data_IF_144436350209
#
_entry.id   IF_144436350209
#
_cell.length_a   1.000
_cell.length_b   1.000
_cell.length_c   1.000
_cell.angle_alpha   90.00
_cell.angle_beta   90.00
_cell.angle_gamma   90.00
#
_symmetry.space_group_name_H-M   'P 1'
#
loop_
_entity.id
_entity.type
_entity.pdbx_description
1 polymer ?
#
# COMPACT_ATOMS: atom_id res chain seq x y z
N UNK A 1 44.85 -26.05 28.97
CA UNK A 1 44.99 -25.71 27.75
C UNK A 1 44.36 -24.41 27.22
N UNK A 2 44.82 -23.25 27.25
CA UNK A 2 43.98 -22.31 26.86
C UNK A 2 44.63 -21.45 25.61
N UNK A 3 43.44 -21.04 24.80
CA UNK A 3 43.76 -20.73 22.96
C UNK A 3 43.86 -18.99 23.41
N UNK A 4 44.54 -18.35 23.39
CA UNK A 4 44.66 -16.97 22.79
C UNK A 4 44.65 -16.68 21.53
N UNK A 5 44.00 -15.49 20.85
CA UNK A 5 43.65 -15.05 19.76
C UNK A 5 44.91 -14.25 19.50
N UNK A 6 45.20 -13.30 18.06
CA UNK A 6 45.96 -12.44 17.95
C UNK A 6 45.34 -11.11 17.00
N UNK A 7 45.33 -10.27 17.76
CA UNK A 7 44.93 -8.69 17.48
C UNK A 7 45.59 -8.04 15.79
N UNK A 8 45.35 -7.89 15.12
CA UNK A 8 45.97 -7.18 13.75
C UNK A 8 45.31 -5.98 13.62
N UNK A 9 46.09 -4.88 14.00
CA UNK A 9 46.07 -3.26 13.95
C UNK A 9 47.57 -3.15 12.82
N UNK A 10 47.18 -2.60 11.59
CA UNK A 10 48.65 -2.32 10.52
C UNK A 10 47.69 -0.77 10.01
N UNK A 11 48.31 0.58 10.95
CA UNK A 11 48.51 1.50 10.65
C UNK A 11 49.69 1.47 9.80
N UNK A 12 49.35 2.13 8.39
CA UNK A 12 50.46 2.90 7.65
C UNK A 12 50.34 4.45 7.13
N UNK A 13 51.41 4.90 6.91
CA UNK A 13 51.12 6.68 7.21
C UNK A 13 51.21 7.33 5.70
N UNK A 14 50.75 8.08 6.03
CA UNK A 14 50.92 9.67 4.68
C UNK A 14 52.83 10.52 5.28
N UNK A 15 52.85 10.56 4.31
CA UNK A 15 54.44 11.16 4.12
C UNK A 15 54.48 12.22 2.72
N UNK A 16 53.90 13.05 3.11
CA UNK A 16 54.36 14.67 2.03
C UNK A 16 55.42 14.61 1.32
N UNK A 17 54.83 15.63 0.25
CA UNK A 17 55.65 16.11 -0.54
C UNK A 17 55.23 17.80 -1.02
N UNK A 18 56.43 18.67 -0.42
CA UNK A 18 55.36 19.90 -1.47
C UNK A 18 56.83 20.19 -2.39
N UNK A 19 56.22 21.27 -3.37
CA UNK A 19 57.04 22.70 -4.15
C UNK A 19 56.35 22.85 -4.51
N UNK A 20 57.01 24.52 -5.13
CA UNK A 20 56.00 25.58 -5.59
C UNK A 20 56.88 25.86 -7.08
N UNK A 21 55.60 26.53 -7.57
CA UNK A 21 56.06 27.25 -8.73
C UNK A 21 55.32 28.01 -9.25
N UNK A 22 55.29 29.41 -8.94
CA UNK A 22 54.41 30.82 -9.82
C UNK A 22 55.04 31.17 -11.27
N UNK A 23 54.18 31.64 -12.18
CA UNK A 23 54.67 32.75 -12.58
C UNK A 23 52.78 33.18 -13.70
N UNK A 24 52.79 34.45 -13.67
CA UNK A 24 51.88 35.72 -14.32
C UNK A 24 52.07 35.79 -15.51
N UNK A 25 51.88 35.80 -16.54
CA UNK A 25 51.34 36.70 -17.90
C UNK A 25 50.16 37.36 -18.30
N UNK A 26 50.14 38.56 -18.21
CA UNK A 26 48.50 38.98 -18.52
C UNK A 26 49.08 39.69 -20.40
N UNK A 27 48.17 39.82 -20.99
CA UNK A 27 48.08 41.00 -22.13
C UNK A 27 46.46 41.10 -22.54
N UNK A 28 46.50 42.49 -22.52
CA UNK A 28 45.20 43.07 -23.15
C UNK A 28 45.10 42.97 -24.58
N UNK A 29 43.52 42.95 -25.03
CA UNK A 29 43.24 43.96 -26.75
C UNK A 29 41.91 44.16 -25.92
N UNK A 30 41.42 45.22 -26.35
CA UNK A 30 40.07 45.59 -26.22
C UNK A 30 39.35 46.25 -27.31
N UNK A 31 37.86 45.83 -27.77
CA UNK A 31 37.51 46.92 -28.55
C UNK A 31 36.31 47.37 -28.42
N UNK A 32 36.21 48.62 -28.74
CA UNK A 32 34.80 49.43 -27.93
C UNK A 32 33.75 49.37 -28.83
N UNK A 33 32.55 49.58 -28.18
CA UNK A 33 30.91 50.29 -28.74
C UNK A 33 30.21 49.99 -29.72
N UNK A 34 28.64 49.56 -29.38
CA UNK A 34 27.76 50.73 -29.65
C UNK A 34 27.03 50.13 -29.17
N UNK A 35 25.88 51.64 -28.63
CA UNK A 35 24.77 51.02 -27.68
C UNK A 35 23.34 50.68 -28.65
N UNK A 36 22.63 50.11 -28.40
CA UNK A 36 21.29 49.88 -28.71
C UNK A 36 20.10 49.75 -28.01
N UNK A 37 18.86 50.39 -27.51
CA UNK A 37 18.24 50.13 -26.61
C UNK A 37 17.26 48.79 -26.52
N UNK A 38 16.67 49.15 -25.05
CA UNK A 38 15.74 48.13 -24.61
C UNK A 38 14.37 48.28 -25.53
N UNK A 39 14.05 46.63 -25.54
CA UNK A 39 13.09 46.28 -26.46
C UNK A 39 12.50 45.47 -25.66
N UNK A 40 11.04 46.06 -24.83
CA UNK A 40 10.14 45.50 -24.04
C UNK A 40 9.31 44.41 -24.89
N UNK A 41 9.64 42.79 -24.78
CA UNK A 41 8.32 42.00 -25.66
C UNK A 41 7.42 42.05 -24.93
N UNK A 42 6.17 42.68 -25.12
CA UNK A 42 4.43 42.57 -25.24
C UNK A 42 4.77 41.10 -25.46
N UNK A 43 3.79 40.14 -24.63
CA UNK A 43 3.12 38.94 -24.34
C UNK A 43 2.23 38.57 -25.72
N UNK A 44 2.61 37.30 -26.31
CA UNK A 44 1.45 37.42 -26.96
C UNK A 44 1.45 35.53 -27.30
N UNK A 45 0.18 35.03 -26.10
CA UNK A 45 -0.26 33.46 -26.10
C UNK A 45 -1.15 33.51 -27.39
N UNK A 46 -0.58 32.85 -28.09
CA UNK A 46 -1.31 31.51 -29.37
C UNK A 46 -2.32 30.64 -29.04
N UNK A 47 -3.67 30.16 -28.87
CA UNK A 47 -4.18 29.56 -28.26
C UNK A 47 -4.12 28.01 -28.92
N UNK A 48 -4.10 27.21 -28.87
CA UNK A 48 -4.02 25.45 -29.72
C UNK A 48 -2.33 25.25 -29.18
N UNK A 49 -2.22 24.18 -27.64
CA UNK A 49 -1.13 23.52 -27.86
C UNK A 49 -1.92 21.82 -27.56
N UNK A 50 -2.52 21.52 -28.31
CA UNK A 50 -2.85 20.03 -27.12
C UNK A 50 -2.46 18.49 -27.67
N UNK A 51 -1.12 19.09 -28.34
CA UNK A 51 -0.24 17.85 -27.19
C UNK A 51 1.06 18.25 -26.94
N UNK A 52 1.22 18.61 -25.88
CA UNK A 52 2.33 19.19 -25.10
C UNK A 52 3.62 18.31 -25.55
N UNK A 53 3.91 19.22 -26.50
CA UNK A 53 5.86 18.44 -27.03
C UNK A 53 6.11 20.49 -26.77
N UNK A 54 6.34 21.18 -26.35
CA UNK A 54 7.11 22.28 -25.69
C UNK A 54 8.38 22.04 -24.82
N UNK A 55 9.23 22.49 -25.48
CA UNK A 55 10.72 22.45 -24.78
C UNK A 55 10.28 22.85 -23.50
N UNK A 56 10.91 22.25 -22.61
CA UNK A 56 10.49 22.25 -21.02
C UNK A 56 11.20 23.47 -20.90
N UNK A 57 10.40 24.37 -19.83
CA UNK A 57 10.97 25.98 -19.13
C UNK A 57 12.22 25.24 -18.43
N UNK A 58 13.18 26.35 -18.02
CA UNK A 58 14.05 26.22 -17.43
C UNK A 58 13.30 26.24 -15.59
N UNK A 59 13.76 25.43 -14.63
CA UNK A 59 12.92 25.26 -13.30
C UNK A 59 14.04 26.82 -13.26
N UNK A 60 13.26 27.36 -11.73
CA UNK A 60 14.21 28.62 -11.04
C UNK A 60 15.03 27.70 -10.19
N UNK A 61 16.08 28.00 -10.08
CA UNK A 61 17.23 27.54 -8.94
C UNK A 61 16.27 27.70 -7.43
N UNK A 62 16.27 25.89 -6.90
CA UNK A 62 15.60 26.21 -5.77
C UNK A 62 16.70 26.52 -4.55
N UNK A 63 16.25 27.82 -4.22
CA UNK A 63 17.01 28.39 -2.86
C UNK A 63 16.91 27.39 -1.78
N UNK A 64 17.91 26.71 -1.64
CA UNK A 64 18.45 26.18 -0.22
C UNK A 64 18.16 27.04 0.93
N UNK A 65 16.98 26.42 1.49
CA UNK A 65 16.58 27.27 3.15
C UNK A 65 17.73 26.61 4.14
N UNK A 66 18.71 27.75 4.48
CA UNK A 66 19.27 27.11 5.69
C UNK A 66 18.43 27.56 6.88
N UNK A 67 17.86 25.81 7.25
CA UNK A 67 17.53 25.73 8.26
C UNK A 67 18.38 26.00 9.91
N UNK A 68 17.98 27.15 10.82
CA UNK A 68 19.09 27.10 11.75
C UNK A 68 18.52 26.34 12.29
N UNK A 69 20.10 26.05 12.88
CA UNK A 69 19.94 24.52 14.17
C UNK A 69 19.82 25.65 15.64
N UNK A 70 18.89 24.76 16.03
CA UNK A 70 18.52 25.28 17.60
C UNK A 70 19.76 25.94 17.84
N UNK A 71 19.88 26.53 19.27
CA UNK A 71 20.62 27.48 19.61
C UNK A 71 20.79 26.44 20.63
N UNK A 72 22.10 26.63 21.42
CA UNK A 72 22.30 25.77 22.77
C UNK A 72 21.99 26.38 23.89
N UNK A 73 21.33 25.99 24.93
CA UNK A 73 20.36 26.60 26.09
C UNK A 73 21.40 27.06 26.94
N UNK A 74 21.63 28.51 27.30
CA UNK A 74 21.83 29.01 27.79
C UNK A 74 22.36 28.88 29.41
N UNK A 75 23.57 29.02 30.14
CA UNK A 75 24.74 28.37 31.29
C UNK A 75 23.33 28.96 32.43
N UNK A 76 22.53 29.98 32.62
CA UNK A 76 21.94 30.59 34.01
C UNK A 76 20.57 29.76 33.97
N UNK A 77 20.43 28.59 34.41
CA UNK A 77 18.52 27.84 34.64
C UNK A 77 19.42 27.29 36.20
N UNK A 78 18.72 27.76 37.16
CA UNK A 78 18.69 27.08 38.40
C UNK A 78 18.49 26.03 38.49
N UNK A 79 19.53 24.90 38.82
CA UNK A 79 18.88 23.54 39.13
C UNK A 79 18.39 23.26 40.47
N UNK A 80 17.37 21.94 39.83
CA UNK A 80 16.36 21.70 40.89
C UNK A 80 16.85 21.25 42.09
N UNK A 81 16.91 21.42 43.38
CA UNK A 81 16.88 20.56 44.15
C UNK A 81 15.78 20.21 45.27
N UNK A 82 15.75 18.62 45.12
CA UNK A 82 14.49 18.06 45.80
C UNK A 82 14.56 18.33 47.47
N UNK A 83 13.37 19.12 48.32
CA UNK A 83 13.34 18.84 49.35
C UNK A 83 11.41 18.87 49.41
N UNK A 84 11.14 18.34 50.67
CA UNK A 84 9.35 18.00 51.08
C UNK A 84 9.38 19.21 52.09
N UNK A 85 7.97 19.90 51.68
CA UNK A 85 7.86 20.52 53.09
C UNK A 85 7.31 20.18 53.84
N UNK A 86 7.35 20.73 55.26
CA UNK A 86 6.07 20.23 56.19
C UNK A 86 4.87 21.73 56.53
N UNK A 87 4.09 21.57 57.39
CA UNK A 87 2.99 22.12 57.87
C UNK A 87 3.35 23.26 58.21
N UNK A 88 2.25 24.31 58.53
CA UNK A 88 1.29 24.97 59.54
C UNK A 88 0.19 26.29 58.73
N UNK A 89 -0.83 25.93 58.89
CA UNK A 89 -1.79 26.75 59.16
C UNK A 89 -1.88 28.24 59.20
N UNK A 90 -2.92 28.97 58.87
CA UNK A 90 -3.42 30.34 58.95
C UNK A 90 -4.67 31.00 57.84
N UNK A 91 -5.75 30.42 58.32
CA UNK A 91 -7.16 31.48 57.88
C UNK A 91 -7.11 32.48 58.88
N UNK A 92 -8.23 33.51 57.63
CA UNK A 92 -9.68 33.51 56.79
C UNK A 92 -9.23 35.28 56.51
N UNK A 93 -10.64 34.78 55.51
CA UNK A 93 -11.73 36.19 55.19
C UNK A 93 -11.31 37.73 54.47
N UNK A 94 -12.44 38.17 53.42
CA UNK A 94 -13.39 37.71 53.06
C UNK A 94 -13.48 38.54 51.84
N UNK A 95 -14.21 38.93 50.42
CA UNK A 95 -14.76 39.65 50.27
C UNK A 95 -16.07 39.09 48.53
N UNK A 96 -17.29 39.20 48.77
CA UNK A 96 -17.75 38.97 47.52
C UNK A 96 -17.63 40.03 46.13
N UNK A 97 -17.99 39.23 45.15
CA UNK A 97 -19.03 39.75 44.09
C UNK A 97 -19.15 38.68 42.79
N UNK A 98 -20.11 38.54 42.38
CA UNK A 98 -20.25 37.50 41.29
C UNK A 98 -20.55 37.64 40.20
N UNK A 99 -19.84 37.53 38.53
CA UNK A 99 -19.85 37.47 37.70
C UNK A 99 -19.69 36.17 36.50
N UNK A 100 -21.03 35.75 36.30
CA UNK A 100 -21.43 34.64 35.45
C UNK A 100 -20.24 34.48 34.03
N UNK A 101 -19.74 33.68 33.76
CA UNK A 101 -19.62 32.73 32.57
C UNK A 101 -19.33 31.59 32.46
N UNK A 102 -20.00 30.32 32.96
CA UNK A 102 -19.20 29.29 32.90
C UNK A 102 -19.83 28.72 31.89
N UNK A 103 -18.99 28.06 30.96
CA UNK A 103 -19.78 27.12 29.86
C UNK A 103 -20.19 26.48 30.09
N UNK A 104 -21.59 26.41 29.41
CA UNK A 104 -22.92 25.61 29.32
C UNK A 104 -22.12 24.21 28.87
N UNK A 105 -22.03 23.49 30.04
CA UNK A 105 -21.64 21.79 29.85
C UNK A 105 -22.82 21.29 28.87
N UNK A 106 -21.96 20.97 27.39
CA UNK A 106 -22.79 20.95 26.06
C UNK A 106 -23.30 19.12 26.73
N UNK A 107 -24.93 19.36 26.90
CA UNK A 107 -25.85 18.37 27.59
C UNK A 107 -24.86 16.95 26.48
N UNK A 108 -24.21 16.32 26.79
CA UNK A 108 -23.82 14.89 25.83
C UNK A 108 -25.15 14.53 24.94
N UNK A 109 -25.24 14.16 23.93
CA UNK A 109 -26.22 13.59 23.01
C UNK A 109 -26.93 12.36 23.67
N UNK A 110 -28.26 11.97 23.87
CA UNK A 110 -28.67 10.77 23.97
C UNK A 110 -27.68 9.51 23.29
N UNK A 111 -27.36 8.27 24.43
CA UNK A 111 -26.80 7.60 23.95
C UNK A 111 -27.40 7.32 22.46
N UNK A 112 -26.45 6.89 21.40
CA UNK A 112 -27.49 6.42 20.19
C UNK A 112 -27.71 4.58 20.26
N UNK A 113 -28.67 4.40 19.67
CA UNK A 113 -29.70 3.25 19.51
C UNK A 113 -28.50 2.31 19.00
N UNK A 114 -28.06 1.09 19.99
CA UNK A 114 -27.07 0.16 19.12
C UNK A 114 -27.80 -0.50 17.90
N UNK A 115 -26.64 -0.55 16.94
CA UNK A 115 -27.15 -1.08 15.51
C UNK A 115 -27.87 -2.20 15.34
N UNK A 116 -28.06 -3.18 14.28
CA UNK A 116 -28.69 -4.07 14.18
C UNK A 116 -27.46 -5.01 14.11
N UNK A 117 -26.76 -4.68 13.57
CA UNK A 117 -24.82 -5.35 13.55
C UNK A 117 -24.43 -5.32 15.21
N UNK A 118 -24.39 -4.15 15.91
CA UNK A 118 -23.85 -4.71 17.18
C UNK A 118 -24.58 -5.48 18.23
N UNK A 119 -25.58 -5.45 17.93
CA UNK A 119 -26.47 -6.64 18.11
C UNK A 119 -26.49 -8.29 18.36
N UNK A 120 -25.96 -8.36 16.59
CA UNK A 120 -25.58 -9.34 15.96
C UNK A 120 -24.03 -9.94 17.06
N UNK A 121 -23.27 -8.78 16.84
CA UNK A 121 -22.07 -9.35 17.49
C UNK A 121 -21.76 -9.54 18.58
N UNK A 122 -22.65 -10.29 19.51
CA UNK A 122 -22.08 -10.89 21.11
C UNK A 122 -20.79 -10.91 21.35
N UNK A 123 -20.85 -11.18 22.84
CA UNK A 123 -19.14 -11.45 23.42
C UNK A 123 -19.08 -12.95 22.81
N UNK A 124 -20.20 -13.57 22.73
CA UNK A 124 -19.82 -15.06 22.39
C UNK A 124 -19.02 -15.31 20.65
N UNK A 125 -19.25 -13.85 20.38
CA UNK A 125 -18.88 -14.00 18.60
C UNK A 125 -17.48 -12.98 18.74
N UNK A 126 -17.02 -11.82 19.17
CA UNK A 126 -16.53 -11.72 19.25
C UNK A 126 -16.03 -10.35 20.59
N UNK A 127 -14.79 -10.24 20.94
CA UNK A 127 -14.60 -8.73 22.08
C UNK A 127 -14.20 -7.70 20.86
N UNK A 128 -15.32 -6.85 20.50
CA UNK A 128 -15.02 -5.82 19.85
C UNK A 128 -16.03 -4.51 20.76
N UNK A 129 -15.75 -4.11 21.82
CA UNK A 129 -15.93 -2.58 22.22
C UNK A 129 -16.43 -1.64 21.17
N UNK A 130 -17.56 -0.93 21.19
CA UNK A 130 -18.28 0.34 20.74
C UNK A 130 -17.12 1.19 20.78
N UNK A 131 -16.62 2.23 20.13
CA UNK A 131 -16.19 3.24 20.15
C UNK A 131 -16.83 4.32 19.07
N UNK A 132 -16.69 5.57 19.48
CA UNK A 132 -17.25 6.78 18.96
C UNK A 132 -17.22 6.84 17.46
N UNK A 133 -18.15 7.48 16.88
CA UNK A 133 -18.25 7.68 15.64
C UNK A 133 -16.92 8.73 15.54
N UNK A 134 -16.46 8.74 14.16
CA UNK A 134 -14.92 9.25 13.79
C UNK A 134 -15.74 10.09 12.44
N UNK A 135 -15.30 11.12 12.51
CA UNK A 135 -15.38 12.34 11.04
C UNK A 135 -14.42 13.17 10.85
N UNK A 136 -13.38 12.84 10.01
CA UNK A 136 -12.35 13.42 9.34
C UNK A 136 -12.66 14.41 8.31
N UNK A 137 -11.68 14.42 7.54
CA UNK A 137 -11.74 15.52 6.47
C UNK A 137 -12.37 14.25 4.74
N UNK A 138 -13.23 14.72 4.52
CA UNK A 138 -14.10 14.25 3.17
C UNK A 138 -14.95 12.79 3.50
N UNK A 139 -14.95 11.87 3.18
CA UNK A 139 -15.94 10.63 3.76
C UNK A 139 -14.90 9.62 5.37
N UNK A 140 -13.44 10.61 5.25
CA UNK A 140 -13.01 9.97 6.23
C UNK A 140 -13.61 9.69 8.26
N UNK A 141 -13.16 8.15 7.95
CA UNK A 141 -14.02 7.66 9.29
C UNK A 141 -15.67 6.59 9.14
N UNK A 142 -16.39 7.19 10.43
CA UNK A 142 -17.49 6.42 9.97
C UNK A 142 -18.48 6.54 11.47
N UNK A 143 -19.36 5.25 11.42
CA UNK A 143 -20.63 5.27 12.23
C UNK A 143 -20.63 3.73 12.23
N UNK A 144 -20.95 3.41 13.56
CA UNK A 144 -21.59 1.98 13.90
C UNK A 144 -19.72 1.52 14.46
N UNK A 145 -18.88 1.82 14.65
CA UNK A 145 -17.66 1.54 14.69
C UNK A 145 -17.31 0.55 16.09
N UNK A 146 -16.11 -0.65 15.29
CA UNK A 146 -15.68 -1.05 17.09
C UNK A 146 -14.14 -1.41 16.89
N UNK A 147 -13.98 -1.78 18.03
CA UNK A 147 -12.53 -1.86 18.57
C UNK A 147 -12.48 -3.39 18.62
N UNK A 148 -12.04 -4.10 17.19
CA UNK A 148 -12.25 -5.74 17.28
C UNK A 148 -10.61 -6.08 18.07
N UNK A 149 -11.01 -6.70 19.33
CA UNK A 149 -9.60 -6.71 19.95
C UNK A 149 -9.51 -8.34 19.88
N UNK A 150 -10.32 -9.40 19.41
CA UNK A 150 -10.44 -11.12 19.42
C UNK A 150 -11.51 -11.33 18.66
N UNK A 151 -11.42 -12.17 18.37
CA UNK A 151 -12.91 -13.41 18.05
C UNK A 151 -12.64 -14.91 18.65
N UNK A 152 -14.24 -14.67 19.41
CA UNK A 152 -14.38 -15.94 20.30
C UNK A 152 -14.62 -17.02 19.31
N UNK A 153 -14.43 -18.40 19.55
CA UNK A 153 -14.58 -19.36 18.88
C UNK A 153 -15.53 -20.09 19.77
N UNK A 154 -16.33 -20.88 19.20
CA UNK A 154 -17.33 -21.85 19.40
C UNK A 154 -16.96 -22.59 20.79
N UNK A 155 -15.76 -23.20 21.05
CA UNK A 155 -15.20 -23.59 22.03
C UNK A 155 -14.66 -22.90 23.26
N UNK A 156 -14.99 -21.42 23.31
CA UNK A 156 -15.12 -20.15 24.01
C UNK A 156 -13.29 -19.84 24.29
N UNK A 157 -12.66 -20.73 23.14
CA UNK A 157 -10.97 -19.79 23.01
C UNK A 157 -11.13 -18.71 21.94
N UNK A 158 -10.24 -18.12 21.92
CA UNK A 158 -10.17 -16.54 21.54
C UNK A 158 -8.91 -16.35 20.49
N UNK A 159 -9.44 -15.99 19.73
CA UNK A 159 -8.17 -15.46 18.21
C UNK A 159 -8.04 -14.18 18.26
N UNK A 160 -6.67 -13.73 19.03
CA UNK A 160 -6.28 -12.19 19.54
C UNK A 160 -6.37 -11.59 17.79
N UNK A 161 -6.72 -10.50 17.95
CA UNK A 161 -6.47 -9.89 16.49
C UNK A 161 -4.90 -8.42 17.14
N UNK A 162 -4.82 -8.72 16.26
CA UNK A 162 -2.77 -7.65 17.20
C UNK A 162 -2.72 -7.01 16.08
N UNK A 163 -2.06 -5.46 15.91
CA UNK A 163 -2.78 -5.28 17.18
C UNK A 163 -4.12 -5.10 16.79
N UNK A 164 -4.80 -4.70 17.89
CA UNK A 164 -6.57 -4.52 17.94
C UNK A 164 -7.10 -3.61 16.71
N UNK A 165 -8.40 -3.92 15.65
CA UNK A 165 -8.20 -2.92 14.85
C UNK A 165 -9.61 -2.37 14.78
N UNK A 166 -9.14 -1.32 14.57
CA UNK A 166 -10.72 -0.21 14.52
C UNK A 166 -11.36 -0.56 13.06
N UNK A 167 -12.31 -0.99 13.03
CA UNK A 167 -13.56 -1.19 11.84
C UNK A 167 -14.91 -1.14 12.12
N UNK A 168 -15.66 -0.78 11.52
CA UNK A 168 -17.18 -0.99 11.12
C UNK A 168 -17.34 -2.25 11.35
N UNK A 169 -18.41 -2.13 12.15
CA UNK A 169 -19.36 -3.14 12.75
C UNK A 169 -19.31 -4.31 11.86
N UNK A 170 -19.92 -4.07 10.65
CA UNK A 170 -19.95 -5.41 9.46
C UNK A 170 -18.95 -5.49 8.63
N UNK A 171 -17.38 -4.96 9.22
CA UNK A 171 -16.34 -5.41 8.75
C UNK A 171 -15.79 -6.23 9.63
N UNK A 172 -15.87 -5.77 10.75
CA UNK A 172 -15.42 -6.86 11.88
C UNK A 172 -15.57 -8.42 12.04
N UNK A 173 -17.76 -8.18 11.64
CA UNK A 173 -18.45 -9.31 11.52
C UNK A 173 -18.17 -10.11 10.13
N UNK A 174 -17.69 -9.83 9.26
CA UNK A 174 -16.74 -10.36 8.20
C UNK A 174 -15.79 -10.79 8.41
N UNK A 175 -15.21 -10.20 9.38
CA UNK A 175 -13.78 -10.95 9.89
C UNK A 175 -14.13 -11.71 10.75
N UNK A 176 -14.59 -11.87 11.80
CA UNK A 176 -15.13 -12.66 12.51
C UNK A 176 -15.43 -13.79 11.92
N UNK A 177 -16.74 -13.95 10.93
CA UNK A 177 -16.90 -15.37 10.06
C UNK A 177 -16.00 -15.67 9.16
N UNK A 178 -15.28 -15.38 8.91
CA UNK A 178 -14.11 -15.55 8.30
C UNK A 178 -13.09 -16.31 8.86
N UNK A 179 -13.00 -15.81 10.32
CA UNK A 179 -12.07 -16.45 10.85
C UNK A 179 -12.67 -18.20 11.66
N UNK A 180 -13.82 -17.88 11.90
CA UNK A 180 -14.60 -18.91 12.90
C UNK A 180 -15.00 -20.14 11.78
N UNK A 181 -15.16 -19.58 10.84
CA UNK A 181 -16.19 -20.55 9.60
C UNK A 181 -14.97 -21.28 8.27
N UNK A 182 -13.75 -20.68 8.02
CA UNK A 182 -12.51 -21.15 7.28
C UNK A 182 -11.54 -21.30 7.78
N UNK A 183 -11.17 -20.21 8.75
CA UNK A 183 -9.68 -20.19 8.86
C UNK A 183 -9.25 -21.71 9.96
N UNK A 184 -10.90 -22.00 11.26
CA UNK A 184 -10.60 -23.04 12.15
C UNK A 184 -10.72 -24.20 11.42
N UNK A 185 -11.48 -24.49 10.65
CA UNK A 185 -11.59 -25.77 10.00
C UNK A 185 -9.95 -25.68 9.07
N UNK A 186 -9.24 -24.62 8.22
CA UNK A 186 -8.09 -25.19 7.68
C UNK A 186 -6.96 -25.27 8.83
N UNK A 187 -6.99 -24.38 10.05
CA UNK A 187 -5.71 -24.89 10.90
C UNK A 187 -6.17 -26.25 11.61
N UNK A 188 -7.45 -26.85 11.62
CA UNK A 188 -7.70 -27.88 12.26
C UNK A 188 -7.17 -29.45 11.28
N UNK A 189 -7.38 -28.51 9.52
CA UNK A 189 -6.86 -29.53 8.88
C UNK A 189 -5.61 -29.51 8.77
N UNK A 190 -4.61 -28.94 9.16
CA UNK A 190 -3.19 -29.05 9.65
C UNK A 190 -3.00 -29.22 11.66
N UNK A 191 -4.26 -30.48 11.71
CA UNK A 191 -3.51 -30.62 13.14
C UNK A 191 -3.36 -29.51 14.57
N UNK A 192 -3.88 -28.45 13.65
CA UNK A 192 -3.78 -27.28 14.93
C UNK A 192 -5.31 -26.46 14.89
N UNK A 193 -4.77 -25.21 15.58
CA UNK A 193 -5.82 -24.20 15.93
C UNK A 193 -5.39 -22.81 15.60
N UNK A 194 -5.75 -22.06 15.20
CA UNK A 194 -5.98 -20.92 15.58
C UNK A 194 -5.63 -19.91 16.74
N UNK A 195 -4.39 -18.87 17.13
CA UNK A 195 -4.01 -18.16 18.50
C UNK A 195 -4.20 -16.90 17.81
N UNK A 196 -3.61 -15.97 16.70
CA UNK A 196 -3.71 -14.93 16.66
C UNK A 196 -3.90 -14.75 15.05
N UNK A 197 -4.60 -13.39 14.69
CA UNK A 197 -4.53 -12.81 13.54
C UNK A 197 -3.45 -11.86 13.68
N UNK A 198 -2.69 -11.88 12.73
CA UNK A 198 -1.81 -10.13 12.41
C UNK A 198 -2.29 -9.27 11.63
N UNK A 199 -2.50 -8.40 12.53
CA UNK A 199 -2.91 -7.61 11.59
C UNK A 199 -2.09 -6.04 11.34
N UNK A 200 -1.86 -6.00 9.92
CA UNK A 200 -0.66 -4.65 9.79
C UNK A 200 -1.62 -3.42 9.56
N UNK A 201 -2.75 -3.45 9.15
CA UNK A 201 -3.34 -2.30 8.90
C UNK A 201 -5.33 -2.36 9.11
N UNK A 202 -5.78 -1.20 9.42
CA UNK A 202 -7.04 -1.11 9.68
C UNK A 202 -7.35 0.13 9.70
N UNK A 203 -7.56 0.80 10.46
CA UNK A 203 -8.41 2.38 10.17
C UNK A 203 -7.26 3.49 10.50
N UNK A 204 -7.11 4.28 8.94
CA UNK A 204 -6.00 5.11 8.23
C UNK A 204 -6.75 5.97 7.75
N UNK A 205 -6.88 7.11 8.32
CA UNK A 205 -7.32 8.43 7.63
C UNK A 205 -6.73 9.18 6.35
N UNK A 206 -6.84 8.47 5.10
CA UNK A 206 -5.67 8.48 3.92
C UNK A 206 -6.51 8.10 2.54
N UNK A 207 -6.01 9.15 1.52
CA UNK A 207 -6.36 8.64 0.17
C UNK A 207 -5.27 6.98 -0.03
N UNK A 208 -6.33 6.60 -1.11
CA UNK A 208 -5.54 5.24 -1.70
C UNK A 208 -4.55 4.89 -1.86
N UNK A 209 -3.58 4.31 -2.09
CA UNK A 209 -1.98 3.84 -1.97
C UNK A 209 -1.45 5.34 -1.61
N UNK A 210 -1.66 6.02 -0.33
CA UNK A 210 -1.25 7.00 0.25
C UNK A 210 -1.08 8.29 -0.45
N UNK A 211 -1.63 8.37 -1.74
CA UNK A 211 -1.49 9.41 -2.61
C UNK A 211 -2.78 10.60 -2.60
N UNK A 212 -2.05 11.88 -2.25
CA UNK A 212 -2.64 13.03 -1.92
C UNK A 212 -3.72 13.27 -2.75
N UNK A 213 -5.20 13.39 -2.79
CA UNK A 213 -5.84 13.72 -3.69
C UNK A 213 -6.84 12.46 -4.29
N UNK A 214 -6.17 11.86 -3.91
CA UNK A 214 -6.86 10.24 -4.48
C UNK A 214 -8.09 10.04 -3.50
N UNK A 215 -9.16 8.96 -4.27
CA UNK A 215 -10.12 8.35 -3.93
C UNK A 215 -9.93 7.77 -2.54
N UNK A 216 -10.94 8.31 -1.42
CA UNK A 216 -10.19 7.88 0.07
C UNK A 216 -10.28 6.25 -0.24
N UNK A 217 -9.37 5.57 0.87
CA UNK A 217 -8.92 4.59 0.91
C UNK A 217 -10.46 3.73 1.59
N UNK A 218 -10.71 2.38 1.70
CA UNK A 218 -11.46 1.71 3.01
C UNK A 218 -11.23 1.30 4.25
N UNK A 219 -9.32 1.65 4.22
CA UNK A 219 -9.03 2.06 5.14
C UNK A 219 -9.65 3.11 6.16
N UNK A 220 -9.23 4.62 4.94
CA UNK A 220 -9.81 5.34 5.57
C UNK A 220 -11.16 5.63 5.89
N UNK A 221 -12.42 4.56 5.91
CA UNK A 221 -13.56 4.61 6.15
C UNK A 221 -13.87 3.48 7.16
N UNK A 222 -12.75 2.84 7.88
CA UNK A 222 -12.45 1.48 8.70
C UNK A 222 -13.80 0.12 7.91
N UNK A 223 -13.40 0.63 6.70
CA UNK A 223 -14.25 -1.07 6.17
C UNK A 223 -13.41 -1.77 5.27
N UNK A 224 -11.84 -1.52 5.88
CA UNK A 224 -10.76 -2.78 5.54
C UNK A 224 -9.62 -3.25 6.39
N UNK A 225 -9.13 -3.92 6.08
CA UNK A 225 -8.28 -4.44 7.55
C UNK A 225 -6.81 -5.29 6.41
N UNK A 226 -5.86 -5.18 6.45
CA UNK A 226 -4.77 -5.85 6.00
C UNK A 226 -4.01 -6.63 6.64
N UNK A 227 -3.91 -7.82 6.17
CA UNK A 227 -3.70 -9.33 7.02
C UNK A 227 -2.01 -9.62 7.07
N UNK A 228 -1.39 -9.86 7.81
CA UNK A 228 0.41 -10.33 6.81
C UNK A 228 0.17 -12.06 7.33
N UNK A 229 -0.29 -12.23 8.04
CA UNK A 229 -0.07 -14.22 8.90
C UNK A 229 -1.05 -14.42 9.82
N UNK A 230 -1.47 -15.69 10.03
CA UNK A 230 -2.44 -16.20 11.03
C UNK A 230 -1.30 -17.67 11.97
N UNK A 231 -1.42 -16.82 13.39
CA UNK A 231 -0.47 -17.42 14.23
C UNK A 231 -0.76 -19.00 14.72
N UNK A 232 -0.63 -19.99 14.79
CA UNK A 232 -0.84 -21.17 15.13
C UNK A 232 -0.62 -21.50 16.43
N UNK A 233 -1.71 -22.19 17.00
CA UNK A 233 -1.44 -22.18 18.77
C UNK A 233 0.02 -23.58 19.04
N UNK A 234 0.57 -23.79 18.14
CA UNK A 234 1.52 -24.68 18.19
C UNK A 234 3.25 -24.00 17.59
N UNK A 235 2.68 -22.69 17.36
CA UNK A 235 4.09 -21.73 17.04
C UNK A 235 4.38 -21.65 16.15
N UNK A 236 3.60 -22.10 14.76
CA UNK A 236 3.89 -22.07 13.71
C UNK A 236 2.98 -20.73 13.41
N UNK A 237 3.29 -20.53 11.58
CA UNK A 237 2.66 -19.02 11.44
C UNK A 237 1.74 -19.75 9.60
N UNK A 238 0.70 -19.43 9.68
CA UNK A 238 0.55 -19.55 8.38
C UNK A 238 1.11 -17.70 7.73
N UNK A 239 2.20 -17.91 7.23
CA UNK A 239 2.50 -16.38 6.56
C UNK A 239 1.73 -16.34 4.65
N UNK A 240 0.87 -15.14 4.65
CA UNK A 240 -0.07 -14.90 3.82
C UNK A 240 0.65 -15.12 2.52
N UNK A 241 1.91 -13.77 2.58
CA UNK A 241 2.63 -13.51 1.25
C UNK A 241 4.41 -14.51 1.33
N UNK A 242 4.15 -15.02 2.23
CA UNK A 242 5.25 -16.49 2.47
C UNK A 242 5.58 -16.94 1.60
N UNK A 243 6.34 -17.55 0.32
CA UNK A 243 6.76 -18.13 -0.57
C UNK A 243 7.36 -19.69 -0.19
N UNK A 244 7.46 -19.73 0.93
CA UNK A 244 7.82 -20.77 1.43
C UNK A 244 7.06 -21.74 2.63
N UNK A 245 5.92 -21.04 2.60
CA UNK A 245 4.30 -21.98 3.40
C UNK A 245 3.65 -22.49 1.79
N UNK A 246 3.19 -23.38 2.43
CA UNK A 246 2.29 -24.35 1.60
C UNK A 246 1.50 -23.70 0.59
N UNK A 247 1.98 -23.71 -1.01
CA UNK A 247 0.98 -22.85 -2.39
C UNK A 247 -0.28 -23.45 -1.58
N UNK A 248 -1.12 -25.14 -1.45
CA UNK A 248 -2.08 -25.26 -1.44
C UNK A 248 -2.83 -24.97 -0.23
N UNK A 249 -2.12 -24.28 0.96
CA UNK A 249 -3.09 -23.83 2.00
C UNK A 249 -3.16 -22.50 1.67
N UNK A 250 -1.97 -21.62 0.86
CA UNK A 250 -2.29 -20.00 0.77
C UNK A 250 -3.54 -19.99 0.01
N UNK A 251 -3.48 -20.96 -1.11
CA UNK A 251 -4.53 -21.17 -2.09
C UNK A 251 -6.34 -21.29 -1.91
N UNK A 252 -6.46 -22.25 -0.49
CA UNK A 252 -7.06 -22.31 0.51
C UNK A 252 -7.62 -21.24 0.73
N UNK A 253 -6.79 -19.74 1.38
CA UNK A 253 -6.82 -19.01 1.98
C UNK A 253 -7.41 -17.88 1.38
N UNK A 254 -6.33 -18.11 0.00
CA UNK A 254 -6.96 -16.98 -1.30
C UNK A 254 -8.61 -17.46 -1.74
N UNK A 255 -9.04 -18.87 -1.72
CA UNK A 255 -10.59 -19.09 -1.90
C UNK A 255 -11.49 -19.00 -1.41
N UNK A 256 -11.15 -18.55 0.04
CA UNK A 256 -12.16 -18.24 1.52
C UNK A 256 -11.99 -16.57 1.21
N UNK A 257 -10.73 -15.78 1.19
CA UNK A 257 -11.25 -14.66 0.89
C UNK A 257 -12.16 -13.78 -0.26
N UNK A 258 -11.77 -14.38 -1.32
CA UNK A 258 -12.19 -13.46 -2.43
C UNK A 258 -14.02 -14.56 -2.10
N UNK A 259 -14.49 -15.17 -1.52
CA UNK A 259 -16.25 -15.83 -1.55
C UNK A 259 -16.69 -14.50 -0.41
N UNK A 260 -15.97 -14.49 0.50
CA UNK A 260 -16.05 -13.63 1.67
C UNK A 260 -16.15 -11.82 1.50
N UNK A 261 -15.50 -10.92 0.88
CA UNK A 261 -15.26 -9.90 0.86
C UNK A 261 -15.26 -9.45 -0.49
N UNK A 262 -15.37 -7.97 -0.64
CA UNK A 262 -15.51 -7.51 -2.49
C UNK A 262 -14.50 -7.04 -2.84
N UNK A 263 -13.13 -7.23 -2.41
CA UNK A 263 -12.16 -6.92 -2.20
C UNK A 263 -10.96 -7.37 -1.54
N UNK A 264 -9.88 -8.53 -2.75
CA UNK A 264 -8.92 -8.98 -2.03
C UNK A 264 -7.76 -8.40 -3.07
N UNK A 265 -6.94 -7.86 -2.45
CA UNK A 265 -5.71 -7.67 -3.22
C UNK A 265 -3.98 -8.37 -2.63
N UNK A 266 -3.47 -8.42 -3.12
CA UNK A 266 -2.04 -9.17 -2.54
C UNK A 266 -0.71 -9.08 -3.77
N UNK A 267 -0.25 -10.33 -3.35
CA UNK A 267 0.87 -10.12 -4.69
C UNK A 267 0.25 -10.25 -5.60
N UNK A 268 0.99 -9.47 -6.95
CA UNK A 268 0.70 -9.15 -7.99
C UNK A 268 -0.50 -8.48 -8.64
N UNK A 269 -1.10 -7.87 -7.42
CA UNK A 269 -1.81 -7.08 -8.02
C UNK A 269 -1.82 -5.65 -8.08
N UNK A 270 -0.73 -4.84 -7.52
CA UNK A 270 0.03 -4.07 -7.55
C UNK A 270 1.25 -3.78 -6.57
N UNK A 271 1.91 -3.13 -6.39
CA UNK A 271 2.99 -2.67 -5.59
C UNK A 271 3.08 -2.99 -3.93
N UNK A 272 1.86 -1.83 -3.91
CA UNK A 272 1.25 -1.78 -2.27
C UNK A 272 0.99 -2.72 -1.67
N UNK A 273 0.79 -4.19 -2.34
CA UNK A 273 0.00 -5.08 -1.33
C UNK A 273 1.32 -6.74 -1.77
N UNK A 274 2.42 -6.27 -1.66
CA UNK A 274 3.43 -7.48 -2.02
C UNK A 274 3.83 -8.25 -0.91
N UNK A 275 3.45 -7.55 0.82
CA UNK A 275 4.09 -8.03 1.83
C UNK A 275 2.61 -8.58 2.83
N UNK A 276 1.43 -8.55 2.20
CA UNK A 276 0.44 -8.49 2.79
C UNK A 276 -0.92 -8.68 2.02
N UNK A 277 -2.42 -9.21 2.66
CA UNK A 277 -3.36 -9.25 1.66
C UNK A 277 -4.55 -8.40 2.31
N UNK A 278 -4.69 -7.64 1.29
CA UNK A 278 -5.97 -6.35 1.57
C UNK A 278 -7.33 -6.91 1.74
N UNK A 279 -8.10 -6.68 2.24
CA UNK A 279 -9.12 -6.89 2.61
C UNK A 279 -10.35 -5.78 3.01
N UNK A 280 -11.26 -5.54 2.15
CA UNK A 280 -12.31 -4.77 2.43
C UNK A 280 -14.04 -5.43 2.10
N UNK A 281 -14.42 -4.33 2.12
CA UNK A 281 -16.06 -4.78 1.70
C UNK A 281 -16.45 -2.87 1.06
N UNK A 282 -15.67 -2.57 0.10
CA UNK A 282 -16.25 -1.52 -0.89
C UNK A 282 -17.60 -2.21 -2.01
N UNK A 283 -18.32 -1.34 -1.98
CA UNK A 283 -19.40 -1.40 -2.76
C UNK A 283 -19.34 -0.70 -3.78
N UNK A 284 -19.59 -1.69 -4.89
CA UNK A 284 -19.53 -1.12 -6.53
C UNK A 284 -20.28 -1.36 -7.32
N UNK A 285 -20.90 -0.67 -8.42
CA UNK A 285 -21.42 -0.97 -9.45
C UNK A 285 -21.56 -2.13 -9.69
N UNK A 286 -23.10 -2.46 -9.74
CA UNK A 286 -23.70 -4.15 -9.76
C UNK A 286 -22.50 -5.35 -9.12
N UNK A 287 -22.28 -5.08 -7.96
CA UNK A 287 -22.01 -5.75 -7.14
C UNK A 287 -20.45 -6.38 -7.38
N UNK A 288 -20.26 -5.37 -8.59
CA UNK A 288 -18.43 -6.03 -8.97
C UNK A 288 -17.59 -6.06 -7.79
N UNK A 289 -16.68 -7.25 -7.62
CA UNK A 289 -16.00 -7.76 -7.06
C UNK A 289 -14.59 -8.07 -7.32
N UNK A 290 -13.59 -7.93 -6.65
CA UNK A 290 -11.94 -7.82 -7.28
C UNK A 290 -11.66 -9.31 -6.38
N UNK A 291 -10.67 -10.11 -6.73
CA UNK A 291 -10.17 -10.85 -6.42
C UNK A 291 -8.61 -11.01 -6.95
N UNK A 292 -7.63 -10.06 -6.45
CA UNK A 292 -6.31 -10.60 -7.20
C UNK A 292 -5.45 -10.39 -5.97
N UNK A 293 -4.57 -11.81 -6.29
CA UNK A 293 -3.42 -11.96 -5.55
C UNK A 293 -3.38 -13.52 -5.92
N UNK A 294 -1.93 -12.91 -6.36
CA UNK A 294 -0.71 -14.88 -7.21
C UNK A 294 -0.34 -14.97 -6.22
N UNK A 295 -0.67 -16.55 -5.79
CA UNK A 295 -0.32 -17.35 -4.95
C UNK A 295 1.48 -18.08 -5.85
N UNK A 296 2.18 -17.05 -5.34
CA UNK A 296 3.64 -17.63 -5.96
C UNK A 296 4.26 -18.60 -5.67
N UNK A 297 5.13 -19.94 -6.72
CA UNK A 297 5.46 -20.77 -6.26
C UNK A 297 6.91 -20.28 -5.10
N UNK A 298 7.33 -21.49 -4.44
CA UNK A 298 8.87 -21.11 -3.65
C UNK A 298 9.52 -20.87 -4.79
N UNK A 299 10.22 -19.61 -4.05
CA UNK A 299 11.87 -19.41 -4.86
C UNK A 299 12.65 -20.90 -4.75
N UNK A 300 13.77 -21.26 -6.39
CA UNK A 300 14.14 -22.16 -6.01
C UNK A 300 15.07 -22.01 -5.19
N UNK A 301 15.17 -23.19 -3.96
CA UNK A 301 16.19 -23.02 -2.99
C UNK A 301 17.88 -22.88 -3.75
N UNK A 302 17.90 -23.30 -4.93
CA UNK A 302 19.50 -22.86 -5.24
C UNK A 302 18.82 -21.80 -6.84
N UNK A 303 19.51 -20.79 -6.52
CA UNK A 303 19.53 -19.70 -7.45
C UNK A 303 19.74 -20.62 -8.92
N UNK A 304 19.29 -20.15 -10.11
CA UNK A 304 19.64 -20.61 -11.40
C UNK A 304 21.06 -19.96 -11.43
N UNK A 305 21.76 -21.03 -12.18
CA UNK A 305 23.56 -20.37 -12.26
C UNK A 305 23.39 -19.26 -13.47
N UNK A 306 23.40 -18.21 -12.95
CA UNK A 306 23.45 -17.17 -13.79
C UNK A 306 23.73 -17.56 -15.09
N UNK A 307 23.27 -17.59 -16.44
CA UNK A 307 24.30 -17.67 -17.58
C UNK A 307 25.60 -17.18 -18.32
N UNK A 308 26.27 -18.03 -18.17
CA UNK A 308 28.00 -17.64 -18.60
C UNK A 308 27.80 -15.97 -19.30
N UNK A 309 28.93 -15.55 -18.43
CA UNK A 309 29.39 -14.16 -19.54
C UNK A 309 29.28 -14.47 -21.20
N UNK A 310 29.02 -13.76 -21.62
CA UNK A 310 28.44 -13.00 -22.86
C UNK A 310 29.92 -13.17 -23.34
N UNK A 311 31.07 -14.13 -23.97
CA UNK A 311 32.26 -14.24 -24.34
C UNK A 311 32.57 -12.87 -25.31
N UNK A 312 33.70 -12.23 -24.90
CA UNK A 312 34.37 -10.95 -25.90
C UNK A 312 34.19 -11.07 -27.39
N UNK A 313 33.97 -12.26 -28.02
CA UNK A 313 34.04 -12.63 -29.50
C UNK A 313 32.72 -12.33 -29.77
N UNK A 314 31.90 -12.38 -29.16
CA UNK A 314 30.16 -12.78 -29.35
C UNK A 314 30.14 -11.76 -30.00
N UNK A 315 29.15 -11.89 -31.15
CA UNK A 315 28.27 -10.55 -31.94
C UNK A 315 27.79 -9.52 -31.38
N UNK A 316 27.67 -8.39 -31.67
CA UNK A 316 27.05 -7.03 -30.80
C UNK A 316 25.38 -7.50 -30.91
N UNK A 317 24.82 -7.26 -29.87
CA UNK A 317 23.04 -7.54 -29.97
C UNK A 317 22.55 -7.11 -30.84
N UNK A 318 21.98 -7.37 -31.97
CA UNK A 318 20.87 -7.06 -32.68
C UNK A 318 19.93 -6.48 -31.82
N UNK A 319 19.88 -5.32 -32.57
CA UNK A 319 18.95 -4.59 -31.55
C UNK A 319 18.01 -3.94 -32.71
N UNK A 320 16.47 -4.44 -32.52
CA UNK A 320 15.62 -4.55 -33.26
C UNK A 320 15.52 -2.88 -33.78
N UNK A 321 15.56 -2.73 -35.17
CA UNK A 321 15.86 -1.45 -35.88
C UNK A 321 14.15 -1.01 -35.79
N UNK A 322 14.22 0.44 -35.33
CA UNK A 322 13.07 0.88 -35.67
C UNK A 322 12.71 0.74 -37.39
N UNK A 323 11.76 0.99 -38.04
CA UNK A 323 11.36 1.39 -38.87
C UNK A 323 11.38 2.66 -39.03
N UNK A 324 12.25 2.95 -40.03
CA UNK A 324 12.06 4.31 -40.85
C UNK A 324 11.09 4.36 -42.16
N UNK A 325 10.49 5.41 -42.00
CA UNK A 325 9.19 5.91 -42.99
C UNK A 325 9.59 5.78 -44.34
N UNK A 326 9.18 4.68 -44.84
CA UNK A 326 9.25 4.95 -46.35
C UNK A 326 8.11 5.82 -47.41
N UNK A 327 8.93 6.84 -47.99
CA UNK A 327 8.47 7.77 -48.38
C UNK A 327 7.83 7.20 -49.72
N UNK A 328 6.95 7.74 -50.43
CA UNK A 328 6.28 6.90 -51.57
C UNK A 328 6.81 7.44 -52.73
N UNK A 329 7.28 6.62 -53.47
CA UNK A 329 7.52 6.70 -55.13
C UNK A 329 6.21 5.39 -55.47
N UNK A 330 5.85 5.99 -56.23
CA UNK A 330 4.45 5.00 -57.02
C UNK A 330 5.36 4.94 -58.82
N UNK A 331 5.05 3.63 -59.28
CA UNK A 331 4.78 3.77 -60.23
C UNK A 331 4.69 1.96 -60.65
N UNK A 332 3.37 2.01 -61.75
CA UNK A 332 2.71 1.07 -61.87
C UNK A 332 2.77 -0.25 -63.29
N UNK A 333 2.46 -0.73 -63.32
CA UNK A 333 2.65 -2.06 -63.92
C UNK A 333 4.08 -2.86 -65.00
N UNK A 334 3.84 -4.05 -64.95
CA UNK A 334 2.87 -5.18 -65.05
C UNK A 334 2.82 -6.62 -64.86
N UNK A 335 1.79 -7.33 -65.18
CA UNK A 335 1.59 -8.56 -64.79
C UNK A 335 1.90 -9.82 -65.16
N UNK A 336 1.62 -10.74 -64.65
CA UNK A 336 2.01 -12.37 -64.64
C UNK A 336 3.24 -12.72 -63.58
N UNK A 337 2.55 -14.10 -62.86
CA UNK A 337 2.14 -15.06 -62.90
C UNK A 337 2.06 -15.89 -61.16
N UNK A 338 1.05 -16.53 -61.20
CA UNK A 338 0.54 -17.63 -60.12
C UNK A 338 2.11 -18.14 -59.18
N UNK A 339 1.49 -18.66 -58.16
CA UNK A 339 0.47 -19.65 -56.94
C UNK A 339 -0.03 -18.76 -55.67
N UNK A 340 -1.30 -19.69 -55.58
CA UNK A 340 -1.75 -19.88 -54.31
C UNK A 340 -1.92 -20.95 -53.32
N UNK A 341 -1.26 -20.63 -52.91
CA UNK A 341 -1.67 -21.74 -51.20
C UNK A 341 -1.06 -22.94 -50.95
N UNK A 342 -1.08 -23.77 -50.31
CA UNK A 342 -2.18 -24.00 -49.33
C UNK A 342 -2.15 -24.28 -48.04
N UNK A 343 -3.03 -23.45 -47.00
CA UNK A 343 -3.28 -23.93 -45.75
C UNK A 343 -3.66 -25.34 -45.45
N UNK A 344 -3.33 -25.87 -44.21
CA UNK A 344 -3.24 -27.38 -44.22
C UNK A 344 -4.74 -27.87 -43.61
N UNK A 345 -5.45 -28.51 -44.91
CA UNK A 345 -6.94 -28.80 -44.17
C UNK A 345 -7.00 -29.77 -43.18
N UNK A 346 -8.40 -29.92 -42.46
CA UNK A 346 -9.11 -30.78 -41.70
C UNK A 346 -8.96 -32.47 -41.99
N UNK A 347 -9.37 -33.21 -40.76
CA UNK A 347 -10.60 -34.99 -40.52
C UNK A 347 -9.88 -35.56 -40.77
N UNK A 348 -10.80 -36.69 -40.05
CA UNK A 348 -12.04 -37.02 -39.93
C UNK A 348 -12.65 -37.26 -38.94
N UNK A 349 -14.26 -37.29 -38.67
CA UNK A 349 -14.86 -37.56 -37.38
C UNK A 349 -15.45 -38.76 -37.90
N UNK A 350 -15.35 -39.56 -36.97
CA UNK A 350 -16.49 -41.04 -37.41
C UNK A 350 -18.03 -40.63 -36.37
N UNK A 351 -19.16 -41.14 -36.87
CA UNK A 351 -20.62 -40.92 -36.34
C UNK A 351 -20.79 -41.51 -35.19
N UNK A 352 -22.57 -41.29 -35.16
CA UNK A 352 -23.12 -42.05 -33.97
C UNK A 352 -24.24 -41.04 -33.05
N UNK A 353 -25.39 -40.79 -33.57
CA UNK A 353 -26.42 -40.83 -32.67
C UNK A 353 -27.08 -38.97 -32.03
N UNK A 354 -28.21 -38.99 -32.10
CA UNK A 354 -28.91 -37.78 -32.05
C UNK A 354 -29.82 -38.46 -31.11
N UNK A 355 -29.82 -37.37 -29.80
CA UNK A 355 -30.90 -37.43 -29.14
C UNK A 355 -31.27 -35.99 -28.06
N UNK A 356 -32.59 -35.20 -28.92
CA UNK A 356 -32.73 -34.55 -28.28
C UNK A 356 -33.65 -34.18 -27.19
N UNK A 357 -33.81 -32.73 -26.27
CA UNK A 357 -34.48 -32.93 -25.11
C UNK A 357 -36.14 -32.08 -25.85
N UNK A 358 -36.65 -32.62 -25.18
CA UNK A 358 -38.20 -32.79 -25.13
C UNK A 358 -38.54 -30.69 -24.73
N UNK A 359 -39.41 -29.75 -26.03
CA UNK A 359 -40.03 -28.87 -24.90
C UNK A 359 -41.56 -29.43 -24.82
N UNK A 360 -42.41 -28.71 -23.95
CA UNK A 360 -43.77 -28.61 -24.02
C UNK A 360 -44.23 -27.00 -24.34
N UNK A 361 -45.22 -26.86 -25.21
CA UNK A 361 -45.88 -25.43 -25.47
C UNK A 361 -47.47 -25.98 -25.36
N UNK A 362 -48.01 -24.90 -24.44
CA UNK A 362 -49.54 -24.34 -24.97
C UNK A 362 -50.00 -23.73 -23.64
N UNK A 363 -49.91 -22.71 -23.99
CA UNK A 363 -51.84 -22.14 -23.53
C UNK A 363 -51.45 -20.39 -24.00
N UNK A 364 -52.03 -19.46 -25.00
CA UNK A 364 -52.60 -18.45 -24.42
C UNK A 364 -53.62 -17.71 -24.48
N UNK A 365 -54.00 -16.70 -23.93
CA UNK A 365 -55.60 -16.05 -24.21
C UNK A 365 -56.11 -16.82 -23.18
N UNK A 366 -56.94 -15.77 -22.55
CA UNK A 366 -58.24 -14.77 -22.73
C UNK A 366 -57.51 -13.79 -22.43
#
# INVERSE_FOLDING_TARGET
MSFSLPDFRRKWSCRGYMSAGAAMVTAALGLSLVLTERAEGRKSTSPLDIFGIGAPRPRPAVHAAKIPLPRPRPEEAPKASDEAPPDAEGKPASADKPGTDKPAEAATPPPKPVSACRLALTEEIAIAPSIPDIRGPGACGGEDLVRLEAVVLPDKRKVAVKPAAILRCTMATALADWLRKDMVPLANSLGTTIGELDNFDSFECRGRNRVAGAMLSEHGKANAIDVRAIKLANGQSIGLTDRTMSRDVRERVLHSVCTRFSTVLGPGSDWYHEDHIHLDLAQRRNDYRICQWNVWDPLPQVAPLLPAERPEEAPPREIAAKPEAKENVKDGADDEAAEKAPAPADKPAAEGSKSRPHKPATKKRR
#
